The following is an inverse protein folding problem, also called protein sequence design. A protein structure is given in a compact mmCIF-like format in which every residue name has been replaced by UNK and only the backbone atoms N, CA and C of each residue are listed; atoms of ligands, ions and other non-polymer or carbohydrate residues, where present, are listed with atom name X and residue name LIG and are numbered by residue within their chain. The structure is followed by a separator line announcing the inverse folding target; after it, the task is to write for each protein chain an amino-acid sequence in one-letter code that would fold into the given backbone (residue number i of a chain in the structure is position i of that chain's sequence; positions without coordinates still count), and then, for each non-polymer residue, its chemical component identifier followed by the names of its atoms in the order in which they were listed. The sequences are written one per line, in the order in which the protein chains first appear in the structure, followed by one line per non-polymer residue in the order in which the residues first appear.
data_IF_166451940708
#
_entry.id   IF_166451940708
#
_cell.length_a   1.000
_cell.length_b   1.000
_cell.length_c   1.000
_cell.angle_alpha   90.00
_cell.angle_beta   90.00
_cell.angle_gamma   90.00
#
_symmetry.space_group_name_H-M   'P 1'
#
loop_
_entity.id
_entity.type
_entity.pdbx_description
1 polymer ?
#
# COMPACT_ATOMS: atom_id res chain seq x y z
N UNK A 1 1.70 -1.13 -36.46
CA UNK A 1 2.71 -0.36 -34.85
C UNK A 1 1.44 -0.82 -33.59
N UNK A 2 2.01 -1.23 -32.96
CA UNK A 2 0.91 -1.28 -31.70
C UNK A 2 1.11 -0.09 -31.06
N UNK A 3 -0.20 0.40 -30.53
CA UNK A 3 0.12 1.48 -29.78
C UNK A 3 0.29 1.35 -28.37
N UNK A 4 1.51 2.07 -27.75
CA UNK A 4 1.91 1.89 -26.76
C UNK A 4 1.22 2.09 -25.64
N UNK A 5 1.87 1.73 -24.38
CA UNK A 5 0.91 2.60 -22.70
C UNK A 5 0.91 4.04 -22.90
N UNK A 6 1.83 4.82 -23.08
CA UNK A 6 2.17 5.98 -23.24
C UNK A 6 1.14 6.16 -24.15
N UNK A 7 1.65 5.93 -25.52
CA UNK A 7 1.20 6.13 -26.41
C UNK A 7 -0.67 6.59 -25.81
N UNK A 8 -1.15 5.25 -26.07
CA UNK A 8 -2.43 5.39 -26.10
C UNK A 8 -2.99 6.12 -24.76
N UNK A 9 -2.29 6.36 -23.54
CA UNK A 9 -2.57 7.14 -22.71
C UNK A 9 -2.62 8.60 -22.95
N UNK A 10 -1.34 9.72 -23.89
CA UNK A 10 -1.03 10.55 -24.35
C UNK A 10 -1.95 10.77 -25.16
N UNK A 11 -2.75 9.87 -26.70
CA UNK A 11 -3.15 10.55 -27.19
C UNK A 11 -4.51 10.03 -27.13
N UNK A 12 -5.24 9.41 -25.90
CA UNK A 12 -6.89 9.37 -25.38
C UNK A 12 -6.80 9.75 -23.87
N UNK A 13 -6.62 9.90 -23.69
CA UNK A 13 -6.37 10.11 -22.16
C UNK A 13 -6.68 9.67 -21.29
N UNK A 14 -7.39 8.09 -21.81
CA UNK A 14 -8.35 7.48 -21.43
C UNK A 14 -7.27 5.74 -21.24
N UNK A 15 -7.22 5.62 -20.17
CA UNK A 15 -7.11 4.25 -19.76
C UNK A 15 -7.42 3.44 -20.98
N UNK A 16 -6.79 2.64 -21.49
CA UNK A 16 -7.32 1.27 -22.97
C UNK A 16 -6.12 -0.11 -22.21
N UNK A 17 -6.69 -0.56 -23.39
CA UNK A 17 -6.42 -2.40 -23.29
C UNK A 17 -4.53 -2.32 -22.75
N UNK A 18 -3.84 -1.33 -23.56
CA UNK A 18 -2.41 -1.50 -23.43
C UNK A 18 -1.73 -1.05 -21.85
N UNK A 19 -2.74 0.11 -21.19
CA UNK A 19 -2.38 0.57 -20.10
C UNK A 19 -2.98 -0.50 -19.22
N UNK A 20 -3.67 -0.97 -19.52
CA UNK A 20 -4.03 -2.27 -18.62
C UNK A 20 -3.38 -3.33 -18.39
N UNK A 21 -2.96 -3.42 -19.83
CA UNK A 21 -1.78 -4.85 -20.13
C UNK A 21 -0.63 -4.64 -19.06
N UNK A 22 -0.27 -3.27 -19.45
CA UNK A 22 1.01 -2.71 -18.61
C UNK A 22 0.91 -2.71 -16.87
N UNK A 23 -0.57 -2.43 -16.55
CA UNK A 23 -0.65 -2.71 -15.12
C UNK A 23 -0.42 -4.53 -14.88
N UNK A 24 -0.96 -5.06 -15.61
CA UNK A 24 -0.97 -6.66 -15.27
C UNK A 24 0.69 -6.59 -15.07
N UNK A 25 1.20 -6.71 -16.13
CA UNK A 25 2.65 -7.16 -16.03
C UNK A 25 3.41 -6.18 -14.87
N UNK A 26 2.85 -4.90 -14.32
CA UNK A 26 3.89 -4.68 -13.18
C UNK A 26 3.36 -5.10 -12.05
N UNK A 27 1.97 -5.41 -11.90
CA UNK A 27 1.62 -5.79 -10.69
C UNK A 27 2.24 -7.64 -10.54
N UNK A 28 1.79 -8.11 -11.70
CA UNK A 28 2.62 -9.27 -11.47
C UNK A 28 3.69 -9.57 -11.23
N UNK A 29 4.79 -8.85 -11.91
CA UNK A 29 6.03 -9.12 -11.61
C UNK A 29 6.16 -8.56 -9.97
N UNK A 30 5.88 -6.75 -9.36
CA UNK A 30 5.52 -6.95 -8.19
C UNK A 30 5.56 -8.03 -7.13
N UNK A 31 4.07 -7.95 -7.05
CA UNK A 31 3.62 -9.32 -6.21
C UNK A 31 3.85 -10.47 -6.27
N UNK A 32 4.58 -11.25 -7.46
CA UNK A 32 5.72 -12.42 -7.60
C UNK A 32 7.01 -12.36 -7.15
N UNK A 33 7.91 -10.82 -6.95
CA UNK A 33 8.98 -10.77 -6.88
C UNK A 33 9.49 -10.12 -5.40
N UNK A 34 8.15 -9.85 -4.69
CA UNK A 34 8.61 -9.36 -3.21
C UNK A 34 7.26 -9.98 -2.38
N UNK A 35 7.79 -9.83 -1.34
CA UNK A 35 6.80 -10.32 -0.14
C UNK A 35 5.86 -9.64 0.41
N UNK A 36 4.58 -9.12 -0.70
CA UNK A 36 3.44 -8.54 -0.39
C UNK A 36 2.49 -9.89 -0.40
N UNK A 37 1.22 -9.60 0.86
CA UNK A 37 0.07 -10.31 0.70
C UNK A 37 -0.61 -10.06 -0.51
N UNK A 38 -1.14 -11.34 -1.31
CA UNK A 38 -2.31 -11.31 -2.49
C UNK A 38 -3.19 -10.65 -1.86
N UNK A 39 -4.04 -9.75 -3.28
CA UNK A 39 -5.27 -9.85 -2.50
C UNK A 39 -6.01 -10.41 -1.55
N UNK A 40 -6.95 -9.89 -1.13
CA UNK A 40 -8.18 -10.96 -0.73
C UNK A 40 -8.88 -11.68 -1.40
N UNK A 41 -9.29 -13.27 -0.87
CA UNK A 41 -9.77 -14.51 -1.54
C UNK A 41 -8.48 -15.03 -2.08
N UNK A 42 -7.35 -14.55 -2.16
CA UNK A 42 -6.13 -15.27 -3.57
C UNK A 42 -5.13 -15.53 -1.95
N UNK A 43 -4.87 -16.91 -2.33
CA UNK A 43 -3.37 -17.71 -1.03
C UNK A 43 -2.35 -17.53 -1.58
N UNK A 44 -2.38 -17.11 -2.55
CA UNK A 44 -0.97 -16.32 -3.87
C UNK A 44 -0.91 -15.54 -4.96
N UNK A 45 -0.27 -14.90 -5.29
CA UNK A 45 -0.14 -13.96 -6.77
C UNK A 45 -0.57 -15.23 -7.59
N UNK A 46 -1.57 -15.33 -8.52
CA UNK A 46 -1.70 -16.45 -9.35
C UNK A 46 -2.37 -14.93 -10.50
N UNK A 47 -2.50 -15.81 -11.78
CA UNK A 47 -2.83 -14.52 -12.65
C UNK A 47 -4.07 -13.65 -12.29
N UNK A 48 -5.25 -14.36 -12.17
CA UNK A 48 -6.27 -14.34 -11.68
C UNK A 48 -6.34 -13.62 -10.23
N UNK A 49 -5.36 -13.39 -9.50
CA UNK A 49 -5.17 -12.65 -8.21
C UNK A 49 -4.53 -10.89 -8.67
N UNK A 50 -3.86 -11.21 -9.80
CA UNK A 50 -2.92 -9.97 -10.47
C UNK A 50 -4.19 -9.20 -11.07
N UNK A 51 -5.15 -9.59 -12.13
CA UNK A 51 -6.13 -9.59 -12.52
C UNK A 51 -7.69 -8.34 -11.64
N UNK A 52 -7.66 -9.06 -10.73
CA UNK A 52 -8.71 -8.87 -9.63
C UNK A 52 -8.21 -7.48 -8.92
N UNK A 53 -7.06 -7.56 -8.53
CA UNK A 53 -5.81 -6.54 -8.05
C UNK A 53 -5.66 -5.27 -9.01
N UNK A 54 -5.32 -5.46 -10.44
CA UNK A 54 -5.90 -4.45 -11.28
C UNK A 54 -6.70 -3.95 -11.29
N UNK A 55 -7.88 -5.08 -11.01
CA UNK A 55 -9.58 -3.99 -11.12
C UNK A 55 -9.60 -3.55 -10.27
N UNK A 56 -9.21 -4.08 -9.00
CA UNK A 56 -9.35 -3.33 -7.52
C UNK A 56 -8.71 -1.51 -7.86
N UNK A 57 -7.37 -1.70 -8.42
CA UNK A 57 -6.44 -0.29 -8.13
C UNK A 57 -7.06 0.72 -9.06
N UNK A 58 -7.96 0.26 -10.45
CA UNK A 58 -8.81 0.98 -11.45
C UNK A 58 -10.25 1.78 -10.85
N UNK A 59 -10.61 0.48 -10.12
CA UNK A 59 -11.88 0.87 -9.61
C UNK A 59 -11.73 1.75 -7.95
N UNK A 60 -10.66 1.86 -7.71
CA UNK A 60 -10.58 2.62 -6.40
C UNK A 60 -10.36 4.85 -7.10
N UNK A 61 -10.75 5.35 -6.43
CA UNK A 61 -10.01 6.50 -7.08
C UNK A 61 -9.00 7.00 -6.66
N UNK A 62 -8.17 6.65 -5.62
CA UNK A 62 -6.83 6.43 -5.52
C UNK A 62 -6.09 5.99 -6.44
N UNK A 63 -6.10 4.75 -6.81
CA UNK A 63 -5.09 3.68 -7.82
C UNK A 63 -5.71 4.40 -9.18
N UNK A 64 -6.41 4.79 -9.21
CA UNK A 64 -6.95 5.20 -11.10
C UNK A 64 -6.28 6.92 -10.66
N UNK A 65 -6.64 7.63 -10.26
CA UNK A 65 -5.84 9.18 -10.15
C UNK A 65 -4.14 8.69 -9.92
N UNK A 66 -3.48 7.77 -9.19
CA UNK A 66 -2.22 7.40 -9.31
C UNK A 66 -1.74 6.74 -10.73
N UNK A 67 -2.47 6.14 -11.27
CA UNK A 67 -1.86 5.80 -12.73
C UNK A 67 -1.71 7.18 -13.47
N UNK A 68 -3.07 8.02 -13.78
CA UNK A 68 -2.86 9.65 -14.40
C UNK A 68 -2.01 10.16 -13.97
N UNK A 69 -1.59 10.17 -12.76
CA UNK A 69 -0.77 11.27 -12.39
C UNK A 69 1.15 10.65 -12.69
N UNK A 70 0.98 9.22 -13.18
CA UNK A 70 2.27 8.51 -13.83
C UNK A 70 2.86 9.04 -15.11
N UNK A 71 1.28 8.80 -15.49
CA UNK A 71 1.37 9.48 -17.36
C UNK A 71 1.34 10.92 -17.17
N UNK A 72 0.75 11.77 -16.26
CA UNK A 72 1.55 13.62 -16.12
C UNK A 72 3.25 12.92 -16.62
N UNK A 73 3.13 12.64 -15.57
CA UNK A 73 4.79 12.76 -15.66
C UNK A 73 5.75 12.39 -16.33
N UNK A 74 5.29 11.00 -17.21
CA UNK A 74 6.13 10.53 -17.95
C UNK A 74 6.56 11.58 -19.05
N UNK A 75 7.57 11.05 -19.64
CA UNK A 75 8.42 11.43 -20.53
C UNK A 75 8.02 10.53 -22.01
N UNK A 76 7.92 9.35 -21.58
CA UNK A 76 8.44 7.89 -22.78
C UNK A 76 7.56 7.09 -22.08
N UNK A 77 7.68 5.36 -22.94
CA UNK A 77 6.82 4.35 -22.26
C UNK A 77 8.30 3.86 -21.04
N UNK A 78 9.43 4.28 -21.24
CA UNK A 78 10.14 3.39 -20.29
C UNK A 78 10.47 4.42 -18.87
N UNK A 79 9.77 5.52 -18.74
CA UNK A 79 9.66 6.55 -17.80
C UNK A 79 8.19 6.58 -17.43
N UNK A 80 7.05 6.42 -18.15
CA UNK A 80 5.97 5.35 -17.63
C UNK A 80 6.38 4.36 -16.90
N UNK A 81 6.72 3.29 -17.42
CA UNK A 81 7.05 2.10 -16.87
C UNK A 81 7.38 2.24 -15.24
N UNK A 82 8.71 2.98 -15.43
CA UNK A 82 9.35 3.01 -13.86
C UNK A 82 8.93 3.47 -13.07
N UNK A 83 7.52 4.91 -13.52
CA UNK A 83 6.64 5.78 -12.38
C UNK A 83 5.73 4.62 -11.86
N UNK A 84 5.08 3.85 -12.84
CA UNK A 84 4.30 2.91 -12.37
C UNK A 84 4.24 1.58 -11.71
N UNK A 85 5.75 1.37 -11.65
CA UNK A 85 6.13 0.61 -10.94
C UNK A 85 6.43 1.02 -9.54
N UNK A 86 7.00 2.35 -9.32
CA UNK A 86 7.06 3.11 -8.15
C UNK A 86 5.90 3.03 -7.10
N UNK A 87 4.73 3.34 -7.74
CA UNK A 87 3.71 3.44 -7.36
C UNK A 87 3.05 2.91 -6.82
N UNK A 88 2.44 1.49 -7.82
CA UNK A 88 2.20 0.25 -7.54
C UNK A 88 3.00 -0.35 -6.05
N UNK A 89 4.20 -0.16 -6.15
CA UNK A 89 4.74 -0.55 -5.26
C UNK A 89 4.46 -0.11 -3.81
N UNK A 90 4.26 1.31 -3.51
CA UNK A 90 4.11 2.16 -2.72
C UNK A 90 2.83 2.06 -2.03
N UNK A 91 1.66 1.67 -3.41
CA UNK A 91 0.70 1.16 -3.38
C UNK A 91 -0.01 0.23 -2.22
N UNK A 92 1.04 -1.19 -2.90
CA UNK A 92 1.05 -2.66 -2.47
C UNK A 92 1.74 -2.68 -1.12
N UNK A 93 2.63 -1.65 -0.45
CA UNK A 93 3.22 -1.19 1.05
C UNK A 93 2.47 -0.93 1.85
N UNK A 94 1.08 0.43 1.69
CA UNK A 94 0.19 0.87 2.23
C UNK A 94 -0.89 -0.40 2.31
N UNK A 95 -0.89 -0.87 1.77
CA UNK A 95 -2.58 -1.87 1.40
C UNK A 95 -1.69 -3.28 2.27
N UNK A 96 -0.27 -3.76 2.65
CA UNK A 96 0.22 -4.19 3.27
C UNK A 96 0.11 -3.93 4.74
N UNK A 97 0.60 -2.92 4.93
CA UNK A 97 0.26 -1.90 5.91
C UNK A 97 -1.06 -2.49 6.47
N UNK A 98 -1.85 -1.70 6.15
CA UNK A 98 -3.20 -2.04 6.34
C UNK A 98 -3.98 -3.13 6.95
N UNK A 99 -3.50 -4.20 6.33
CA UNK A 99 -3.95 -5.74 6.55
C UNK A 99 -3.32 -6.08 8.36
N UNK A 100 -4.35 -6.89 8.65
CA UNK A 100 -4.14 -7.07 9.99
C UNK A 100 -2.81 -7.41 10.99
N UNK A 101 -2.17 -8.41 9.75
CA UNK A 101 -0.85 -9.10 9.54
C UNK A 101 0.07 -7.74 9.65
N UNK A 102 -0.20 -6.98 9.01
CA UNK A 102 0.50 -5.30 8.90
C UNK A 102 0.30 -4.64 10.24
N UNK A 103 -0.81 -4.20 10.48
CA UNK A 103 -0.91 -3.51 11.85
C UNK A 103 0.08 -4.71 13.04
N UNK A 104 -0.07 -5.55 13.23
CA UNK A 104 0.37 -6.51 14.31
C UNK A 104 2.37 -6.30 13.46
N UNK A 105 2.19 -6.54 12.20
CA UNK A 105 4.02 -5.98 12.24
C UNK A 105 4.54 -4.11 12.82
N UNK A 106 4.05 -3.74 12.33
CA UNK A 106 3.55 -2.72 12.83
C UNK A 106 4.10 -2.38 14.27
N UNK A 107 3.23 -2.72 14.73
CA UNK A 107 3.05 -2.96 16.53
C UNK A 107 4.23 -3.51 17.30
N UNK A 108 4.74 -4.62 16.39
CA UNK A 108 5.85 -5.69 17.13
C UNK A 108 7.11 -4.82 16.68
N UNK A 109 7.03 -3.48 15.18
CA UNK A 109 8.27 -3.02 15.49
C UNK A 109 8.42 -1.73 16.82
N UNK A 110 7.22 -1.63 17.06
CA UNK A 110 7.30 -0.63 18.36
C UNK A 110 7.54 -1.15 19.90
N UNK A 111 7.52 -2.64 19.93
CA UNK A 111 7.45 -3.40 21.38
C UNK A 111 8.93 -4.01 21.10
N UNK A 112 9.32 -4.72 19.99
CA UNK A 112 10.43 -5.31 19.90
C UNK A 112 11.67 -3.86 19.85
N UNK A 113 11.57 -3.22 19.20
CA UNK A 113 12.85 -1.93 19.09
C UNK A 113 12.82 -1.24 20.62
N UNK A 114 11.96 -1.34 21.27
CA UNK A 114 11.73 -0.98 23.16
C UNK A 114 12.59 -2.10 23.92
N UNK A 115 12.35 -3.30 23.61
CA UNK A 115 12.82 -4.61 24.74
C UNK A 115 13.97 -5.06 24.34
N UNK A 116 14.97 -5.09 25.61
CA UNK A 116 16.39 -5.23 25.34
C UNK A 116 16.83 -6.93 25.01
N UNK A 117 15.80 -7.31 25.08
CA UNK A 117 15.82 -8.96 24.40
C UNK A 117 15.92 -9.35 23.19
N UNK A 118 15.62 -8.21 22.19
CA UNK A 118 15.25 -8.26 20.74
C UNK A 118 16.52 -6.86 20.29
N UNK A 119 17.43 -7.25 18.99
CA UNK A 119 17.94 -6.70 18.23
C UNK A 119 17.48 -7.23 16.58
N UNK A 120 17.75 -5.72 16.00
CA UNK A 120 17.70 -5.54 14.71
C UNK A 120 18.36 -6.37 14.02
N UNK A 121 17.66 -7.12 13.11
CA UNK A 121 19.39 -8.00 12.04
C UNK A 121 18.39 -7.11 10.95
N UNK A 122 17.96 -6.15 10.39
CA UNK A 122 17.98 -5.60 9.02
C UNK A 122 19.17 -5.57 8.55
N UNK A 123 20.56 -5.18 8.81
CA UNK A 123 21.59 -5.65 8.54
C UNK A 123 21.87 -6.75 7.67
N UNK A 124 21.60 -8.02 8.23
CA UNK A 124 21.77 -9.62 8.11
C UNK A 124 20.83 -10.09 6.65
N UNK A 125 19.64 -8.79 6.44
CA UNK A 125 18.25 -9.28 5.43
C UNK A 125 18.83 -7.91 4.06
N UNK A 126 19.77 -7.51 3.83
CA UNK A 126 19.62 -6.74 2.78
C UNK A 126 18.64 -5.48 2.78
N UNK A 127 18.58 -5.11 4.41
CA UNK A 127 17.52 -3.92 4.70
C UNK A 127 16.29 -4.24 4.74
N UNK A 128 16.02 -5.78 5.01
CA UNK A 128 14.60 -5.87 4.82
C UNK A 128 14.25 -5.66 6.83
N UNK A 129 13.26 -5.44 7.42
CA UNK A 129 12.65 -5.32 8.61
C UNK A 129 13.05 -6.18 9.33
N UNK A 130 13.97 -6.78 9.97
CA UNK A 130 13.96 -8.21 10.54
C UNK A 130 14.48 -8.21 12.31
N UNK A 131 14.19 -9.26 12.87
CA UNK A 131 14.62 -9.22 14.20
C UNK A 131 15.32 -10.49 14.55
N UNK A 132 15.93 -10.71 15.88
CA UNK A 132 16.81 -11.43 16.31
C UNK A 132 16.86 -11.17 18.03
N UNK A 133 17.56 -12.85 18.74
CA UNK A 133 18.20 -12.04 19.87
C UNK A 133 19.48 -12.19 19.74
N UNK A 134 20.08 -11.31 20.88
CA UNK A 134 21.40 -11.40 20.95
C UNK A 134 22.15 -12.84 21.49
N UNK A 135 21.81 -13.90 21.65
CA UNK A 135 21.84 -15.19 21.62
C UNK A 135 22.56 -15.75 20.26
N UNK A 136 21.87 -15.44 19.20
CA UNK A 136 21.46 -16.09 18.05
C UNK A 136 22.59 -15.65 16.57
N UNK A 137 23.84 -14.95 17.03
CA UNK A 137 25.11 -14.98 16.05
C UNK A 137 23.96 -14.09 14.88
N UNK A 138 24.57 -14.61 13.85
CA UNK A 138 24.59 -14.34 11.96
C UNK A 138 23.51 -14.99 11.45
N UNK A 139 23.26 -16.18 11.88
CA UNK A 139 22.76 -17.02 11.46
C UNK A 139 20.97 -16.46 10.87
N UNK A 140 20.29 -16.90 9.85
CA UNK A 140 19.48 -16.68 9.39
C UNK A 140 18.76 -17.80 8.43
N UNK A 141 17.62 -17.13 9.62
CA UNK A 141 16.64 -18.74 9.14
C UNK A 141 15.60 -18.33 8.20
N UNK A 142 15.50 -19.50 7.21
CA UNK A 142 15.09 -20.12 6.03
C UNK A 142 14.32 -20.76 6.14
N UNK A 143 13.81 -21.43 6.98
CA UNK A 143 12.56 -22.57 6.88
C UNK A 143 11.43 -22.01 6.75
N UNK A 144 10.23 -22.68 6.66
CA UNK A 144 9.12 -22.20 6.76
C UNK A 144 8.13 -22.18 8.17
N UNK A 145 6.55 -21.51 7.38
CA UNK A 145 5.98 -21.06 8.83
C UNK A 145 5.51 -22.50 9.70
N UNK A 146 5.41 -23.85 8.53
CA UNK A 146 4.60 -24.83 9.55
C UNK A 146 6.10 -25.79 10.24
N UNK A 147 7.31 -25.00 10.02
CA UNK A 147 8.78 -25.96 10.67
C UNK A 147 8.60 -24.84 11.93
N UNK A 148 8.15 -23.48 12.25
CA UNK A 148 8.03 -22.87 13.38
C UNK A 148 6.78 -22.81 13.91
N UNK A 149 5.90 -23.19 13.23
CA UNK A 149 4.78 -23.48 14.20
C UNK A 149 4.86 -24.82 15.29
N UNK A 150 5.35 -26.07 14.82
CA UNK A 150 6.36 -27.24 15.04
C UNK A 150 7.15 -26.72 16.24
N UNK A 151 8.14 -26.23 15.95
CA UNK A 151 9.33 -25.66 17.05
C UNK A 151 8.76 -25.27 18.52
N UNK A 152 8.03 -24.67 18.06
CA UNK A 152 7.51 -23.43 19.02
C UNK A 152 6.29 -24.01 19.61
N UNK A 153 5.13 -25.33 19.44
CA UNK A 153 4.16 -25.72 19.82
C UNK A 153 4.03 -25.71 21.75
N UNK A 154 5.32 -25.92 22.09
CA UNK A 154 5.36 -26.50 23.22
C UNK A 154 5.51 -24.95 24.32
N UNK A 155 5.37 -24.09 23.77
CA UNK A 155 5.91 -22.77 24.45
C UNK A 155 4.01 -22.50 25.18
N UNK A 156 4.15 -22.24 25.75
CA UNK A 156 2.93 -21.42 27.28
C UNK A 156 2.90 -20.26 26.98
N UNK A 157 2.31 -19.61 26.31
CA UNK A 157 2.11 -18.12 26.67
C UNK A 157 0.41 -17.31 27.09
N UNK A 158 -0.23 -16.43 27.73
CA UNK A 158 -1.46 -16.39 27.73
C UNK A 158 -2.30 -16.34 26.34
N UNK A 159 -3.23 -16.55 26.28
CA UNK A 159 -4.28 -16.51 24.96
C UNK A 159 -4.07 -14.88 24.95
N UNK A 160 -4.07 -14.68 23.13
CA UNK A 160 -4.79 -13.28 22.61
C UNK A 160 -5.81 -12.69 22.27
N UNK A 161 -6.89 -12.86 22.44
CA UNK A 161 -8.17 -13.26 21.68
C UNK A 161 -8.47 -11.70 21.13
N UNK A 162 -7.57 -10.75 21.17
CA UNK A 162 -8.50 -9.46 20.03
C UNK A 162 -7.09 -8.50 20.47
N UNK A 163 -6.86 -7.38 19.60
CA UNK A 163 -5.73 -6.78 19.64
C UNK A 163 -6.74 -5.43 19.81
N UNK A 164 -5.94 -4.50 21.17
CA UNK A 164 -6.84 -3.17 20.81
C UNK A 164 -6.57 -2.30 19.62
N UNK A 165 -7.48 -1.55 19.25
CA UNK A 165 -7.77 -0.89 17.95
C UNK A 165 -6.79 0.59 18.03
N UNK A 166 -7.07 1.20 19.36
CA UNK A 166 -6.04 2.27 19.42
C UNK A 166 -5.13 2.27 20.88
N UNK A 167 -4.08 3.37 21.03
CA UNK A 167 -3.25 2.83 22.34
C UNK A 167 -2.82 2.36 22.77
N UNK A 168 -2.03 2.29 24.14
CA UNK A 168 -0.34 1.16 24.27
C UNK A 168 -1.17 -0.06 24.41
N UNK A 169 -0.26 -1.10 23.71
CA UNK A 169 -0.93 -2.71 24.02
C UNK A 169 -0.74 -3.15 25.36
N UNK A 170 -2.01 -3.69 25.87
CA UNK A 170 -1.84 -4.10 27.50
C UNK A 170 -0.50 -4.91 27.97
N UNK A 171 -0.43 -4.69 29.01
CA UNK A 171 0.56 -5.75 29.53
C UNK A 171 0.67 -7.18 29.30
N UNK A 172 -0.48 -7.59 29.61
CA UNK A 172 -0.40 -9.34 29.28
C UNK A 172 -0.37 -9.59 27.67
N UNK A 173 -1.15 -8.63 27.10
CA UNK A 173 -0.96 -9.03 25.71
C UNK A 173 0.43 -9.22 25.28
N UNK A 174 1.52 -7.35 25.16
CA UNK A 174 2.51 -6.93 25.73
C UNK A 174 3.41 -8.54 25.79
N UNK A 175 3.34 -8.58 27.02
CA UNK A 175 3.96 -10.05 27.35
C UNK A 175 3.95 -11.55 26.65
N UNK A 176 2.58 -11.55 26.45
CA UNK A 176 2.71 -12.98 25.38
C UNK A 176 3.28 -12.65 23.90
N UNK A 177 3.34 -11.40 23.22
CA UNK A 177 3.13 -11.06 22.03
C UNK A 177 5.14 -11.09 22.13
N UNK A 178 5.89 -10.58 23.49
CA UNK A 178 7.42 -10.55 23.10
C UNK A 178 8.33 -12.21 23.73
N UNK A 179 7.29 -12.27 24.57
CA UNK A 179 7.38 -14.35 24.93
C UNK A 179 7.23 -15.31 24.15
N UNK A 180 6.57 -15.12 23.32
CA UNK A 180 6.16 -15.52 21.93
C UNK A 180 7.38 -15.82 20.77
N UNK A 181 7.93 -14.15 20.71
CA UNK A 181 8.58 -13.63 19.95
C UNK A 181 10.34 -13.87 20.22
N UNK A 182 10.01 -14.16 20.96
CA UNK A 182 11.43 -14.24 21.95
C UNK A 182 12.06 -15.93 22.13
N UNK A 183 10.92 -16.65 22.15
CA UNK A 183 10.89 -18.30 21.82
C UNK A 183 10.94 -18.66 20.63
N UNK A 184 10.20 -17.90 19.54
CA UNK A 184 10.77 -18.73 18.40
C UNK A 184 12.01 -18.24 17.75
N UNK A 185 12.55 -16.93 17.73
CA UNK A 185 13.94 -16.41 17.36
C UNK A 185 14.83 -17.72 18.49
N UNK A 186 14.53 -17.90 19.57
CA UNK A 186 16.37 -18.91 20.12
C UNK A 186 15.39 -19.91 19.74
N UNK A 187 14.80 -20.81 19.60
CA UNK A 187 14.51 -22.11 19.14
C UNK A 187 15.11 -22.06 17.33
N UNK A 188 14.67 -21.01 16.34
CA UNK A 188 14.74 -21.34 15.16
C UNK A 188 16.85 -21.00 14.91
N UNK A 189 17.31 -20.22 16.48
CA UNK A 189 18.54 -19.59 16.41
C UNK A 189 18.94 -18.78 15.35
N UNK A 190 18.31 -18.14 14.70
CA UNK A 190 18.38 -17.32 13.43
C UNK A 190 17.57 -16.18 13.82
N UNK A 191 17.61 -15.11 13.00
CA UNK A 191 17.36 -13.90 12.41
C UNK A 191 16.52 -14.32 11.56
N UNK A 192 15.22 -13.40 11.43
CA UNK A 192 13.86 -13.80 11.21
C UNK A 192 13.14 -12.08 10.28
N UNK A 193 12.63 -12.03 9.15
CA UNK A 193 11.76 -11.38 8.63
C UNK A 193 10.64 -11.12 9.27
N UNK A 194 10.23 -9.61 10.10
CA UNK A 194 9.51 -9.02 10.82
C UNK A 194 8.22 -9.51 10.23
N UNK A 195 8.14 -9.59 8.97
CA UNK A 195 6.50 -9.56 8.14
C UNK A 195 6.40 -11.57 8.98
N UNK A 196 7.68 -12.26 8.64
CA UNK A 196 7.09 -13.78 8.85
C UNK A 196 6.76 -13.70 10.51
N UNK A 197 7.43 -13.13 11.38
CA UNK A 197 7.43 -13.12 12.72
C UNK A 197 6.17 -12.67 12.73
N UNK A 198 5.30 -11.97 12.37
CA UNK A 198 3.87 -10.96 12.46
C UNK A 198 2.99 -12.37 11.68
N UNK A 199 2.91 -13.07 10.85
CA UNK A 199 2.41 -14.41 10.48
C UNK A 199 2.20 -14.95 11.19
N UNK A 200 3.40 -15.71 11.81
CA UNK A 200 3.48 -16.65 12.71
C UNK A 200 2.53 -16.06 14.20
N UNK A 201 2.80 -15.18 14.61
CA UNK A 201 2.28 -14.82 15.79
C UNK A 201 0.50 -14.63 15.73
N UNK A 202 0.01 -13.84 14.07
CA UNK A 202 -1.38 -13.50 14.13
C UNK A 202 -1.86 -15.12 13.82
N UNK A 203 -1.24 -16.09 13.22
CA UNK A 203 -1.58 -17.53 13.70
C UNK A 203 -1.49 -18.05 14.62
N UNK A 204 -0.72 -18.29 15.20
CA UNK A 204 -0.39 -18.81 16.19
C UNK A 204 -1.34 -18.10 17.62
N UNK A 205 -1.89 -17.28 17.54
CA UNK A 205 -2.71 -16.56 18.55
C UNK A 205 -4.44 -16.72 17.86
N UNK A 206 -4.48 -16.76 16.76
CA UNK A 206 -6.28 -17.14 15.55
C UNK A 206 -6.57 -15.89 15.77
N UNK A 207 -6.00 -14.77 15.52
CA UNK A 207 -6.38 -13.44 15.81
C UNK A 207 -7.65 -13.14 14.51
N UNK A 208 -8.20 -14.42 13.86
CA UNK A 208 -9.10 -14.06 12.73
C UNK A 208 -10.15 -14.77 13.32
N UNK A 209 -10.19 -15.27 14.42
CA UNK A 209 -10.96 -16.32 14.62
C UNK A 209 -11.98 -15.95 16.19
N UNK A 210 -11.99 -14.49 16.07
CA UNK A 210 -12.71 -13.63 17.52
C UNK A 210 -14.20 -13.54 16.51
N UNK A 211 -15.15 -14.65 17.35
CA UNK A 211 -16.69 -14.32 17.52
C UNK A 211 -17.06 -13.18 18.04
N UNK A 212 -17.97 -12.45 17.23
CA UNK A 212 -18.50 -11.31 17.52
C UNK A 212 -19.17 -11.52 19.20
N UNK A 213 -18.55 -11.47 20.04
CA UNK A 213 -19.73 -11.13 20.95
C UNK A 213 -20.63 -9.83 20.91
N UNK A 214 -21.98 -9.75 21.47
CA UNK A 214 -22.39 -8.88 20.76
C UNK A 214 -22.22 -7.30 21.65
N UNK A 215 -22.31 -6.35 21.08
CA UNK A 215 -21.51 -5.01 21.11
C UNK A 215 -22.36 -4.68 22.28
N UNK A 216 -21.29 -4.10 23.67
CA UNK A 216 -21.53 -2.79 24.42
C UNK A 216 -20.72 -1.95 23.45
N UNK A 217 -21.81 -0.56 23.63
CA UNK A 217 -22.28 0.56 22.54
C UNK A 217 -21.06 1.20 23.01
N UNK A 218 -19.88 1.52 22.28
CA UNK A 218 -18.97 2.56 22.47
C UNK A 218 -19.49 3.26 21.14
N UNK A 219 -20.20 4.67 21.12
CA UNK A 219 -19.78 5.69 19.42
C UNK A 219 -18.66 5.86 19.53
N UNK A 220 -17.90 5.57 18.32
CA UNK A 220 -16.66 6.30 17.85
C UNK A 220 -17.17 7.11 17.01
N UNK A 221 -16.62 8.38 17.54
CA UNK A 221 -16.94 9.64 16.43
C UNK A 221 -16.46 9.25 15.05
N UNK A 222 -16.53 9.70 13.88
CA UNK A 222 -16.23 9.51 12.40
C UNK A 222 -14.67 10.40 12.10
N UNK A 223 -13.83 9.59 11.20
CA UNK A 223 -12.54 10.73 11.67
C UNK A 223 -12.59 11.66 10.90
N UNK A 224 -12.43 12.82 11.92
CA UNK A 224 -12.59 14.28 11.62
C UNK A 224 -10.77 13.77 10.55
N UNK A 225 -10.98 14.13 9.41
CA UNK A 225 -9.62 14.66 8.19
C UNK A 225 -9.43 16.21 8.81
N UNK A 226 -8.22 16.25 9.87
CA UNK A 226 -7.52 17.42 10.21
C UNK A 226 -7.03 17.95 8.73
N UNK A 227 -7.31 18.98 8.01
CA UNK A 227 -6.87 19.68 7.24
C UNK A 227 -5.81 20.65 7.54
N UNK A 228 -4.25 19.97 7.99
CA UNK A 228 -3.09 20.66 8.60
C UNK A 228 -3.17 21.94 7.24
N UNK A 229 -3.81 22.97 7.44
CA UNK A 229 -3.27 24.74 6.54
C UNK A 229 -1.45 24.80 6.36
N UNK A 230 -1.06 24.35 6.76
CA UNK A 230 0.29 23.71 6.22
C UNK A 230 0.77 22.67 5.12
N UNK A 231 0.07 22.40 4.58
CA UNK A 231 0.18 21.25 3.64
C UNK A 231 0.57 21.72 2.19
N UNK A 232 1.60 21.98 2.14
CA UNK A 232 2.08 22.22 0.37
C UNK A 232 1.52 21.98 -0.77
N UNK A 233 1.26 20.45 -1.03
CA UNK A 233 0.60 19.66 -1.42
C UNK A 233 -0.70 20.05 -2.03
N UNK A 234 -1.38 20.53 -0.72
CA UNK A 234 -2.47 20.66 -0.87
C UNK A 234 -3.41 22.43 -1.22
N UNK A 235 -2.38 23.37 -0.91
CA UNK A 235 -2.17 24.74 -1.42
C UNK A 235 -1.94 24.51 -3.23
N UNK A 236 -0.98 23.92 -3.32
CA UNK A 236 -0.46 23.70 -4.80
C UNK A 236 -1.44 23.30 -5.86
N UNK A 237 -2.25 21.86 -5.28
CA UNK A 237 -3.44 21.10 -5.43
C UNK A 237 -4.83 22.21 -5.67
N UNK A 238 -4.99 23.29 -4.70
CA UNK A 238 -5.77 24.14 -4.90
C UNK A 238 -5.66 25.31 -6.09
N UNK A 239 -4.35 25.35 -6.41
CA UNK A 239 -3.82 26.46 -7.37
C UNK A 239 -4.31 25.80 -8.35
N UNK A 240 -3.97 24.37 -8.24
CA UNK A 240 -4.04 23.82 -10.04
C UNK A 240 -5.46 23.64 -10.40
N UNK A 241 -6.31 23.16 -9.22
CA UNK A 241 -7.93 22.96 -10.10
C UNK A 241 -8.42 24.25 -9.92
N UNK A 242 -8.21 25.34 -9.49
CA UNK A 242 -9.07 26.45 -9.50
C UNK A 242 -8.51 27.46 -10.85
N UNK A 243 -7.32 26.56 -12.01
CA UNK A 243 -6.83 26.93 -12.70
C UNK A 243 -7.29 26.51 -13.89
N UNK A 244 -7.73 25.34 -13.72
CA UNK A 244 -8.75 24.18 -14.56
C UNK A 244 -10.37 24.76 -15.05
N UNK A 245 -10.29 24.94 -16.23
CA UNK A 245 -11.45 24.75 -17.56
C UNK A 245 -12.40 23.77 -17.04
N UNK A 246 -13.68 24.09 -17.02
CA UNK A 246 -15.06 23.44 -17.15
C UNK A 246 -14.11 21.68 -17.89
N UNK A 247 -13.92 22.15 -19.33
CA UNK A 247 -13.17 20.86 -20.25
C UNK A 247 -11.99 20.27 -19.43
N UNK A 248 -11.16 21.22 -18.95
CA UNK A 248 -9.96 19.94 -18.08
C UNK A 248 -10.25 19.45 -17.30
N UNK A 249 -11.51 20.26 -16.31
CA UNK A 249 -11.89 19.10 -15.45
C UNK A 249 -12.73 17.31 -15.68
N UNK A 250 -13.42 17.60 -16.46
CA UNK A 250 -14.28 16.70 -17.76
C UNK A 250 -13.02 15.84 -17.95
N UNK A 251 -11.98 15.90 -18.23
CA UNK A 251 -10.74 15.37 -18.89
C UNK A 251 -9.81 14.71 -17.49
N UNK A 252 -9.83 15.36 -16.97
CA UNK A 252 -9.14 15.11 -15.32
C UNK A 252 -10.05 13.76 -15.17
N UNK A 253 -11.46 14.21 -14.63
CA UNK A 253 -12.18 13.36 -14.03
C UNK A 253 -12.82 12.11 -14.94
N UNK A 254 -12.11 11.63 -16.15
CA UNK A 254 -13.07 10.96 -17.04
C UNK A 254 -14.26 11.33 -17.07
N UNK A 255 -15.00 12.20 -17.25
CA UNK A 255 -16.72 12.73 -17.10
C UNK A 255 -16.92 12.80 -18.74
N UNK A 256 -17.08 11.88 -19.35
CA UNK A 256 -17.69 12.00 -20.70
C UNK A 256 -18.09 10.77 -21.32
N UNK A 257 -18.07 10.60 -22.91
CA UNK A 257 -17.96 9.79 -23.79
C UNK A 257 -17.09 9.71 -24.46
N UNK A 258 -16.40 8.99 -25.36
CA UNK A 258 -15.22 8.78 -26.05
C UNK A 258 -14.79 9.81 -26.77
N UNK A 259 -16.18 10.03 -27.54
CA UNK A 259 -16.53 10.64 -28.76
C UNK A 259 -16.52 12.22 -28.37
N UNK A 260 -16.72 12.40 -26.85
CA UNK A 260 -16.81 13.96 -26.37
C UNK A 260 -15.00 14.26 -25.68
N UNK A 261 -14.55 12.98 -25.34
CA UNK A 261 -12.95 13.59 -24.75
C UNK A 261 -12.22 13.43 -26.07
N UNK A 262 -12.35 13.07 -27.52
CA UNK A 262 -11.48 12.70 -28.25
C UNK A 262 -11.67 13.92 -29.23
N UNK A 263 -13.34 14.56 -29.00
CA UNK A 263 -12.82 16.53 -29.24
C UNK A 263 -12.24 17.89 -29.09
N UNK A 264 -11.76 17.06 -27.64
CA UNK A 264 -11.13 17.93 -26.95
C UNK A 264 -9.50 17.96 -26.61
N UNK A 265 -9.06 17.03 -27.84
CA UNK A 265 -7.52 17.14 -28.21
C UNK A 265 -6.64 18.42 -27.89
N UNK A 266 -6.88 19.75 -28.25
CA UNK A 266 -6.07 20.44 -28.56
C UNK A 266 -6.12 21.04 -27.44
N UNK A 267 -7.03 21.29 -26.68
CA UNK A 267 -7.30 21.51 -24.51
C UNK A 267 -6.48 20.91 -23.92
N UNK A 268 -6.83 19.74 -23.80
CA UNK A 268 -5.88 18.38 -23.52
C UNK A 268 -4.37 18.77 -23.48
N UNK A 269 -3.81 18.14 -24.67
CA UNK A 269 -2.55 18.60 -24.82
C UNK A 269 -1.91 19.57 -24.39
N UNK A 270 -2.27 21.14 -24.37
CA UNK A 270 -2.26 21.86 -23.38
C UNK A 270 -2.37 21.77 -21.92
N UNK A 271 -3.30 20.72 -21.72
CA UNK A 271 -3.52 20.66 -20.03
C UNK A 271 -2.42 19.74 -19.62
N UNK A 272 -1.92 18.67 -20.27
CA UNK A 272 -1.02 18.04 -19.62
C UNK A 272 0.13 18.80 -20.12
N UNK A 273 0.66 19.46 -21.11
CA UNK A 273 1.98 20.26 -21.09
C UNK A 273 1.96 21.25 -19.37
N UNK A 274 0.80 21.53 -19.11
CA UNK A 274 1.28 22.65 -18.06
C UNK A 274 1.01 21.47 -16.27
N UNK A 275 0.08 20.32 -16.55
CA UNK A 275 -0.37 19.91 -15.40
C UNK A 275 1.59 18.93 -15.09
N UNK A 276 2.43 18.98 -16.46
CA UNK A 276 3.85 18.19 -16.53
C UNK A 276 4.92 19.37 -16.11
N UNK A 277 4.58 20.64 -16.06
CA UNK A 277 5.06 22.11 -15.25
C UNK A 277 5.04 21.89 -13.91
N UNK A 278 3.79 21.77 -13.36
CA UNK A 278 3.76 21.81 -11.93
C UNK A 278 4.33 20.02 -11.33
N UNK A 279 4.15 18.75 -12.25
CA UNK A 279 4.42 17.66 -11.65
C UNK A 279 6.44 17.83 -11.86
N UNK A 280 7.13 18.70 -11.76
CA UNK A 280 8.40 18.54 -12.13
C UNK A 280 9.10 18.54 -10.64
N UNK A 281 8.43 18.54 -9.53
CA UNK A 281 8.89 18.51 -8.47
C UNK A 281 8.44 17.13 -7.14
N UNK A 282 8.60 16.50 -6.57
CA UNK A 282 7.81 15.50 -5.69
C UNK A 282 6.53 16.08 -5.01
N UNK A 283 6.26 17.60 -4.77
CA UNK A 283 5.18 17.77 -3.84
C UNK A 283 4.44 18.74 -5.19
N UNK A 284 4.94 19.03 -6.24
CA UNK A 284 3.87 19.11 -7.92
C UNK A 284 3.35 18.05 -8.06
N UNK A 285 4.09 16.90 -8.23
CA UNK A 285 3.26 15.44 -8.43
C UNK A 285 2.02 14.88 -7.66
N UNK A 286 2.27 15.18 -6.25
CA UNK A 286 1.39 15.00 -5.20
C UNK A 286 0.10 15.96 -5.32
N UNK A 287 0.17 17.09 -5.67
CA UNK A 287 -0.76 18.12 -5.87
C UNK A 287 -1.41 17.93 -7.31
N UNK A 288 -0.47 17.98 -7.89
CA UNK A 288 -1.32 16.88 -9.50
C UNK A 288 -2.39 15.97 -9.45
N UNK A 289 -1.92 15.05 -9.02
CA UNK A 289 -2.28 14.02 -8.39
C UNK A 289 -3.54 13.84 -7.53
N UNK A 290 -3.71 14.86 -5.95
CA UNK A 290 -4.71 15.54 -6.09
C UNK A 290 -5.75 16.25 -6.42
N UNK A 291 -5.14 17.40 -7.18
CA UNK A 291 -6.22 18.28 -7.76
C UNK A 291 -7.07 17.24 -9.39
N UNK A 292 -6.19 16.13 -9.84
CA UNK A 292 -6.72 15.21 -10.50
C UNK A 292 -7.71 14.69 -9.45
N UNK A 293 -7.77 14.42 -8.26
CA UNK A 293 -8.52 13.48 -7.37
C UNK A 293 -10.15 14.08 -7.30
N UNK A 294 -9.56 15.73 -7.39
CA UNK A 294 -10.79 16.34 -6.97
C UNK A 294 -11.88 16.67 -8.30
N UNK A 295 -11.47 16.12 -9.27
CA UNK A 295 -11.96 16.42 -10.60
C UNK A 295 -12.92 15.29 -10.77
N UNK A 296 -12.86 14.20 -9.68
CA UNK A 296 -13.64 12.60 -10.15
C UNK A 296 -14.84 13.16 -9.35
N UNK A 297 -15.50 12.26 -10.19
CA UNK A 297 -17.71 12.89 -9.79
C UNK A 297 -17.67 12.13 -8.51
N UNK A 298 -16.74 11.45 -7.41
CA UNK A 298 -16.66 11.22 -6.21
C UNK A 298 -15.36 12.22 -5.45
N UNK A 299 -14.72 13.15 -6.18
CA UNK A 299 -13.46 13.80 -5.34
C UNK A 299 -14.37 14.53 -4.51
N UNK A 300 -15.50 15.13 -3.84
CA UNK A 300 -15.93 16.40 -3.33
C UNK A 300 -16.29 15.81 -1.85
N UNK A 301 -15.97 15.49 -1.30
CA UNK A 301 -16.96 15.27 0.21
C UNK A 301 -15.86 15.08 0.85
N UNK A 302 -15.88 16.61 1.08
CA UNK A 302 -15.30 17.62 2.07
C UNK A 302 -15.28 19.17 2.15
N UNK A 303 -16.62 20.03 2.52
CA UNK A 303 -16.74 21.11 3.19
C UNK A 303 -15.86 21.74 3.65
#
# INVERSE_FOLDING_TARGET
MSMSAFQELSESGVIGSETVDLLIRLVGQTGRTNSFPPPLGHGNWSDQAVLDYVGSILSSTRGSGMAIGCVVSATDDRSLERLLLTSIRRFMIDEAKATPVGKLRLRLRGLLGKDARFVSATTLLAGEEAWTIPANGSAVWTEDLEDLERVTASVQVAPIHRLNSAGPTPGPVRESLLTMSHEALLRTAGAMRAQLLARFLYRRFALDSAEPTSPGSASSPPPTLSLDLDDEVAVLARTIYNDLSVAEIRILGNVGTAADLSALNPARDALFERLRIYGGSDVGRDAVSLAARWCSPSGMVAS
#
